data_IF_443672611195
#
_entry.id   IF_443672611195
#
_cell.length_a   1.000
_cell.length_b   1.000
_cell.length_c   1.000
_cell.angle_alpha   90.00
_cell.angle_beta   90.00
_cell.angle_gamma   90.00
#
_symmetry.space_group_name_H-M   'P 1'
#
loop_
_entity.id
_entity.type
_entity.pdbx_description
1 polymer ?
#
# COMPACT_ATOMS: atom_id res chain seq x y z
N UNK A 1 2.78 -22.37 60.78
CA UNK A 1 3.59 -21.10 60.49
C UNK A 1 3.16 -19.87 59.54
N UNK A 2 2.64 -19.22 59.91
CA UNK A 2 2.10 -17.86 58.65
C UNK A 2 3.40 -17.31 58.13
N UNK A 3 3.89 -17.33 57.29
CA UNK A 3 4.82 -16.63 56.69
C UNK A 3 4.16 -15.19 56.20
N UNK A 4 4.08 -14.03 57.05
CA UNK A 4 4.14 -12.69 56.50
C UNK A 4 5.27 -12.04 55.97
N UNK A 5 4.93 -11.89 54.32
CA UNK A 5 6.12 -11.01 53.96
C UNK A 5 6.51 -10.17 54.11
N UNK A 6 7.52 -9.43 54.27
CA UNK A 6 7.41 -8.09 54.16
C UNK A 6 7.02 -6.90 53.72
N UNK A 7 7.16 -6.06 53.41
CA UNK A 7 6.49 -5.07 52.58
C UNK A 7 7.63 -4.90 51.38
N UNK A 8 8.28 -5.00 51.56
CA UNK A 8 10.02 -4.66 50.46
C UNK A 8 9.85 -6.00 49.39
N UNK A 9 9.94 -7.47 50.37
CA UNK A 9 9.55 -8.54 49.18
C UNK A 9 8.17 -8.73 48.73
N UNK A 10 7.25 -8.01 49.10
CA UNK A 10 5.89 -8.07 48.35
C UNK A 10 5.77 -6.50 47.35
N UNK A 11 6.93 -5.71 47.48
CA UNK A 11 6.93 -4.98 46.28
C UNK A 11 8.14 -5.66 45.08
N UNK A 12 8.89 -6.29 45.71
CA UNK A 12 10.13 -7.01 44.81
C UNK A 12 9.21 -8.48 43.89
N UNK A 13 8.56 -8.53 45.19
CA UNK A 13 7.62 -10.05 43.69
C UNK A 13 6.25 -9.46 42.68
N UNK A 14 5.76 -7.59 43.33
CA UNK A 14 5.12 -7.50 42.54
C UNK A 14 5.50 -6.78 41.09
N UNK A 15 7.18 -6.00 41.06
CA UNK A 15 8.15 -6.09 39.94
C UNK A 15 8.34 -7.34 39.00
N UNK A 16 8.75 -7.93 39.68
CA UNK A 16 9.20 -9.15 39.24
C UNK A 16 7.53 -10.26 38.38
N UNK A 17 6.79 -9.86 38.76
CA UNK A 17 5.40 -10.56 37.89
C UNK A 17 4.87 -9.25 37.16
N UNK A 18 5.17 -8.40 37.36
CA UNK A 18 5.09 -6.89 35.95
C UNK A 18 6.00 -7.44 35.06
N UNK A 19 7.24 -7.43 34.97
CA UNK A 19 8.41 -7.76 34.08
C UNK A 19 7.83 -9.00 33.70
N UNK A 20 7.69 -10.11 34.60
CA UNK A 20 7.20 -11.34 33.65
C UNK A 20 6.08 -11.32 32.81
N UNK A 21 5.07 -10.65 32.85
CA UNK A 21 4.11 -9.79 32.31
C UNK A 21 4.58 -9.04 30.47
N UNK A 22 4.90 -8.74 30.97
CA UNK A 22 5.81 -7.58 29.81
C UNK A 22 6.52 -8.37 29.16
N UNK A 23 7.25 -9.15 29.30
CA UNK A 23 8.02 -10.18 28.30
C UNK A 23 6.92 -11.28 27.99
N UNK A 24 5.95 -11.51 28.49
CA UNK A 24 5.16 -12.39 27.63
C UNK A 24 4.16 -11.79 26.65
N UNK A 25 3.97 -10.78 27.28
CA UNK A 25 3.47 -9.60 25.88
C UNK A 25 4.33 -9.58 25.30
N UNK A 26 5.54 -9.08 24.93
CA UNK A 26 6.57 -8.78 23.99
C UNK A 26 7.03 -10.03 23.01
N UNK A 27 6.86 -11.68 23.64
CA UNK A 27 7.00 -12.46 23.43
C UNK A 27 5.91 -13.29 22.24
N UNK A 28 4.45 -12.66 22.60
CA UNK A 28 3.49 -12.89 22.41
C UNK A 28 3.26 -12.02 20.58
N UNK A 29 3.50 -10.90 21.04
CA UNK A 29 3.66 -9.84 19.49
C UNK A 29 4.63 -10.19 18.51
N UNK A 30 5.90 -10.93 18.94
CA UNK A 30 6.91 -11.26 18.28
C UNK A 30 6.34 -12.07 17.39
N UNK A 31 5.67 -13.36 18.39
CA UNK A 31 5.36 -14.41 17.18
C UNK A 31 4.35 -14.07 16.46
N UNK A 32 3.50 -13.14 16.70
CA UNK A 32 2.36 -12.68 15.87
C UNK A 32 2.59 -12.08 14.72
N UNK A 33 3.73 -11.41 14.77
CA UNK A 33 4.40 -10.71 13.69
C UNK A 33 5.05 -11.64 13.03
N UNK A 34 6.03 -12.37 13.80
CA UNK A 34 6.49 -13.32 12.74
C UNK A 34 5.28 -14.45 11.80
N UNK A 35 4.38 -14.78 12.60
CA UNK A 35 3.15 -15.64 11.82
C UNK A 35 2.77 -15.06 10.54
N UNK A 36 2.71 -13.59 10.39
CA UNK A 36 2.33 -12.53 9.75
C UNK A 36 2.55 -12.72 8.32
N UNK A 37 5.00 -12.37 8.97
CA UNK A 37 5.34 -12.68 8.17
C UNK A 37 5.75 -13.98 6.47
N UNK A 38 5.72 -14.86 7.88
CA UNK A 38 5.57 -15.86 6.81
C UNK A 38 4.08 -16.44 6.46
N UNK A 39 3.18 -16.07 6.73
CA UNK A 39 1.80 -15.29 5.73
C UNK A 39 2.21 -14.88 4.50
N UNK A 40 2.54 -13.39 4.50
CA UNK A 40 3.13 -13.16 3.57
C UNK A 40 4.11 -13.40 2.54
N UNK A 41 4.80 -14.07 2.96
CA UNK A 41 6.06 -14.72 2.37
C UNK A 41 5.36 -16.15 1.17
N UNK A 42 4.22 -16.89 2.13
CA UNK A 42 3.35 -17.81 0.99
C UNK A 42 2.49 -17.40 0.23
N UNK A 43 2.19 -16.10 0.43
CA UNK A 43 1.11 -14.77 -0.30
C UNK A 43 2.09 -14.47 -1.75
N UNK A 44 3.23 -14.61 -1.55
CA UNK A 44 4.25 -14.13 -2.91
C UNK A 44 4.61 -14.97 -3.48
N UNK A 45 4.65 -16.39 -2.68
CA UNK A 45 4.82 -17.64 -3.45
C UNK A 45 3.66 -17.97 -4.62
N UNK A 46 2.45 -17.76 -4.02
CA UNK A 46 1.10 -18.10 -4.93
C UNK A 46 0.99 -17.00 -5.85
N UNK A 47 1.32 -15.68 -5.61
CA UNK A 47 1.85 -15.31 -6.88
C UNK A 47 2.64 -15.14 -8.27
N UNK A 48 3.72 -15.81 -7.74
CA UNK A 48 4.66 -16.36 -8.27
C UNK A 48 4.32 -17.44 -9.47
N UNK A 49 3.49 -18.35 -8.85
CA UNK A 49 2.47 -19.51 -8.89
C UNK A 49 1.73 -19.25 -10.37
N UNK A 50 0.72 -18.36 -9.75
CA UNK A 50 -0.16 -17.29 -10.46
C UNK A 50 0.61 -16.34 -11.94
N UNK A 51 1.42 -16.00 -12.11
CA UNK A 51 1.84 -15.29 -12.45
C UNK A 51 2.66 -16.35 -13.75
N UNK A 52 3.75 -17.21 -13.34
CA UNK A 52 4.01 -18.25 -14.16
C UNK A 52 2.49 -18.54 -15.14
N UNK A 53 1.75 -19.14 -14.41
CA UNK A 53 0.10 -19.52 -15.73
C UNK A 53 -0.42 -18.17 -16.26
N UNK A 54 0.02 -17.12 -15.58
CA UNK A 54 -0.68 -16.10 -16.28
C UNK A 54 -0.01 -15.37 -17.77
N UNK A 55 1.77 -15.32 -17.51
CA UNK A 55 2.55 -14.60 -18.15
C UNK A 55 2.33 -14.94 -19.85
N UNK A 56 2.06 -16.68 -20.08
CA UNK A 56 1.70 -17.49 -21.38
C UNK A 56 0.65 -16.56 -22.28
N UNK A 57 -0.52 -16.34 -21.23
CA UNK A 57 -1.56 -15.13 -22.05
C UNK A 57 -1.75 -14.24 -22.32
N UNK A 58 -1.04 -13.61 -21.03
CA UNK A 58 -0.34 -12.26 -21.45
C UNK A 58 0.53 -12.06 -22.64
N UNK A 59 1.49 -13.00 -23.46
CA UNK A 59 2.44 -12.96 -24.65
C UNK A 59 1.14 -13.25 -25.62
N UNK A 60 0.59 -14.20 -25.29
CA UNK A 60 -0.91 -14.37 -26.48
C UNK A 60 -1.91 -13.24 -27.08
N UNK A 61 -2.20 -12.25 -25.99
CA UNK A 61 -2.67 -11.29 -25.88
C UNK A 61 -1.50 -9.90 -26.47
N UNK A 62 -1.12 -10.37 -26.87
CA UNK A 62 0.33 -8.82 -27.07
C UNK A 62 0.59 -8.16 -26.30
N UNK A 63 0.76 -8.40 -24.85
CA UNK A 63 1.67 -7.73 -23.90
C UNK A 63 2.92 -7.16 -24.10
N UNK A 64 2.95 -6.25 -23.92
CA UNK A 64 4.17 -5.29 -24.02
C UNK A 64 5.32 -5.63 -23.65
N UNK A 65 6.73 -6.57 -24.33
CA UNK A 65 7.50 -7.24 -23.16
C UNK A 65 8.15 -6.53 -22.12
N UNK A 66 8.39 -5.10 -22.30
CA UNK A 66 8.07 -4.36 -21.35
C UNK A 66 7.43 -4.12 -19.60
N UNK A 67 6.68 -4.13 -19.81
CA UNK A 67 5.33 -4.23 -18.69
C UNK A 67 5.40 -5.38 -18.36
N UNK A 68 5.76 -7.12 -19.01
CA UNK A 68 6.15 -8.07 -18.68
C UNK A 68 7.56 -8.16 -17.68
N UNK A 69 8.86 -7.42 -18.55
CA UNK A 69 9.54 -7.61 -17.82
C UNK A 69 9.85 -6.36 -16.44
N UNK A 70 8.49 -5.65 -16.32
CA UNK A 70 8.59 -4.71 -15.10
C UNK A 70 7.78 -5.45 -13.92
N UNK A 71 7.19 -6.25 -13.85
CA UNK A 71 5.72 -7.02 -13.26
C UNK A 71 7.21 -8.11 -12.39
N UNK A 72 7.62 -9.05 -13.44
CA UNK A 72 8.51 -9.76 -13.13
C UNK A 72 9.68 -9.19 -11.85
N UNK A 73 10.12 -8.23 -12.36
CA UNK A 73 11.04 -7.48 -11.44
C UNK A 73 10.51 -6.77 -10.06
N UNK A 74 9.62 -6.28 -10.34
CA UNK A 74 8.51 -5.76 -8.95
C UNK A 74 8.30 -6.98 -8.13
N UNK A 75 7.71 -8.37 -8.47
CA UNK A 75 7.49 -9.34 -8.16
C UNK A 75 8.97 -9.81 -7.60
N UNK A 76 10.10 -9.91 -7.93
CA UNK A 76 11.07 -10.15 -7.78
C UNK A 76 11.84 -9.07 -6.37
N UNK A 77 11.58 -8.56 -6.62
CA UNK A 77 12.13 -7.20 -5.12
C UNK A 77 10.88 -6.92 -4.62
N UNK A 78 10.01 -7.59 -4.33
CA UNK A 78 8.61 -8.16 -3.01
C UNK A 78 9.37 -9.21 -2.17
N UNK A 79 9.91 -9.79 -3.40
CA UNK A 79 10.42 -11.53 -2.86
C UNK A 79 11.13 -10.94 -1.49
N UNK A 80 12.60 -10.13 -2.24
CA UNK A 80 13.48 -10.02 -1.39
C UNK A 80 13.20 -8.93 -0.54
N UNK A 81 12.54 -7.99 -0.56
CA UNK A 81 11.84 -6.73 0.69
C UNK A 81 11.28 -7.60 1.91
N UNK A 82 10.70 -8.91 1.36
CA UNK A 82 9.82 -9.61 2.68
C UNK A 82 11.17 -10.20 3.45
N UNK A 83 11.78 -10.60 3.14
CA UNK A 83 12.98 -11.13 4.14
C UNK A 83 13.57 -10.11 5.48
N UNK A 84 13.11 -8.72 4.70
CA UNK A 84 13.70 -7.68 5.62
C UNK A 84 13.61 -7.04 6.83
N UNK A 85 11.56 -7.85 7.07
CA UNK A 85 11.02 -7.69 8.20
C UNK A 85 10.66 -6.63 8.42
N UNK A 86 11.11 -5.18 7.62
CA UNK A 86 10.56 -4.04 7.63
C UNK A 86 9.18 -3.82 6.96
N UNK A 87 8.08 -3.22 8.04
CA UNK A 87 7.08 -3.13 7.33
C UNK A 87 6.89 -2.07 6.10
N UNK A 88 7.52 -0.47 5.88
CA UNK A 88 7.73 0.42 5.31
C UNK A 88 8.60 -0.05 3.89
N UNK A 89 9.39 -1.17 3.28
CA UNK A 89 9.85 -1.47 2.44
C UNK A 89 8.89 -1.82 2.20
N UNK A 90 8.30 -3.26 2.29
CA UNK A 90 7.32 -4.32 2.09
C UNK A 90 6.36 -3.69 1.84
N UNK A 91 5.88 -2.39 2.40
CA UNK A 91 4.30 -1.36 1.78
C UNK A 91 4.63 -0.96 0.07
N UNK A 92 6.52 -0.45 0.34
CA UNK A 92 6.70 0.28 -0.81
C UNK A 92 6.44 -0.75 -1.80
N UNK A 93 7.52 -2.24 -1.97
CA UNK A 93 7.37 -2.88 -2.74
C UNK A 93 6.17 -3.87 -3.00
N UNK A 94 5.00 -3.64 -2.01
CA UNK A 94 3.95 -4.13 -2.55
C UNK A 94 3.00 -2.79 -3.78
N UNK A 95 3.76 -2.02 -3.26
CA UNK A 95 2.73 -0.82 -3.95
C UNK A 95 3.39 -0.33 -5.13
N UNK A 96 4.49 -1.19 -5.41
CA UNK A 96 5.74 -1.11 -6.85
C UNK A 96 5.29 -2.38 -7.76
N UNK A 97 4.65 -3.43 -7.20
CA UNK A 97 4.45 -4.13 -7.71
C UNK A 97 2.86 -4.34 -8.50
N UNK A 98 2.57 -3.74 -7.45
CA UNK A 98 0.75 -3.18 -8.19
C UNK A 98 0.53 -2.13 -8.54
N UNK A 99 1.69 -1.12 -8.80
CA UNK A 99 1.52 -0.13 -10.38
C UNK A 99 2.03 -0.99 -11.70
N UNK A 100 2.04 -2.06 -12.08
CA UNK A 100 2.32 -2.75 -12.88
C UNK A 100 0.82 -3.29 -13.29
N UNK A 101 -0.09 -3.76 -13.04
CA UNK A 101 -1.29 -4.20 -12.51
C UNK A 101 -2.29 -3.80 -14.12
N UNK A 102 -2.40 -2.85 -14.48
CA UNK A 102 -3.00 -1.61 -15.50
C UNK A 102 -2.30 -1.97 -16.15
N UNK A 103 -1.01 -2.31 -17.07
CA UNK A 103 -0.71 -2.36 -18.02
C UNK A 103 -1.31 -3.55 -18.47
N UNK A 104 -1.48 -4.89 -18.13
CA UNK A 104 -2.22 -6.15 -18.36
C UNK A 104 -3.70 -5.83 -18.18
N UNK A 105 -4.32 -4.89 -17.53
CA UNK A 105 -5.85 -4.49 -17.45
C UNK A 105 -6.45 -4.13 -18.53
N UNK A 106 -5.08 -3.27 -19.91
CA UNK A 106 -5.24 -2.36 -21.09
C UNK A 106 -5.62 -3.28 -22.24
N UNK A 107 -5.42 -4.71 -21.78
CA UNK A 107 -5.15 -5.93 -22.88
C UNK A 107 -6.38 -6.32 -23.04
N UNK A 108 -7.58 -5.66 -22.07
CA UNK A 108 -8.74 -6.52 -22.27
C UNK A 108 -9.46 -5.38 -22.00
N UNK A 109 -10.91 -5.64 -22.40
CA UNK A 109 -12.42 -4.49 -22.24
C UNK A 109 -12.96 -4.67 -20.88
N UNK A 110 -12.19 -3.69 -20.29
CA UNK A 110 -13.11 -3.52 -18.36
C UNK A 110 -13.48 -2.15 -18.71
N UNK A 111 -14.71 -2.47 -17.68
CA UNK A 111 -15.52 -1.46 -16.83
C UNK A 111 -14.86 0.00 -17.27
N UNK A 112 -13.74 -0.20 -16.16
CA UNK A 112 -13.69 1.01 -15.08
C UNK A 112 -12.19 1.46 -15.81
N UNK A 113 -11.38 2.09 -16.08
CA UNK A 113 -10.65 2.43 -16.76
C UNK A 113 -9.37 2.12 -15.58
N UNK A 114 -8.20 1.34 -16.24
CA UNK A 114 -7.15 1.13 -15.47
C UNK A 114 -6.40 2.39 -14.80
N UNK A 115 -6.56 3.39 -15.30
CA UNK A 115 -5.81 4.44 -15.11
C UNK A 115 -6.20 4.89 -13.19
N UNK A 116 -7.46 4.15 -12.94
CA UNK A 116 -7.48 4.50 -11.31
C UNK A 116 -6.83 3.54 -10.95
N UNK A 117 -6.10 2.57 -11.16
CA UNK A 117 -5.17 2.07 -10.24
C UNK A 117 -4.23 2.61 -10.27
N UNK A 118 -3.35 2.88 -11.17
CA UNK A 118 -2.66 3.99 -11.13
C UNK A 118 -2.73 5.59 -10.69
N UNK A 119 -3.95 5.75 -10.46
CA UNK A 119 -4.12 6.91 -9.44
C UNK A 119 -3.79 6.66 -8.08
N UNK A 120 -4.66 5.16 -7.84
CA UNK A 120 -4.38 4.63 -6.15
C UNK A 120 -2.87 4.48 -5.73
N UNK A 121 -2.21 3.96 -6.75
CA UNK A 121 -0.81 3.41 -6.80
C UNK A 121 -0.08 4.66 -6.44
N UNK A 122 -0.42 5.48 -7.04
CA UNK A 122 0.66 7.39 -7.05
C UNK A 122 0.21 7.60 -5.21
N UNK A 123 -0.95 7.98 -4.89
CA UNK A 123 -1.81 8.06 -3.58
C UNK A 123 -1.19 7.51 -2.84
N UNK A 124 -0.97 6.33 -2.74
CA UNK A 124 -0.62 5.06 -1.63
C UNK A 124 1.13 5.50 -1.71
N UNK A 125 1.53 5.44 -2.86
CA UNK A 125 3.30 5.94 -2.76
C UNK A 125 3.40 7.27 -1.81
N UNK A 126 2.41 8.40 -1.48
CA UNK A 126 2.81 9.89 -1.51
C UNK A 126 2.49 9.78 -0.15
N UNK A 127 1.50 8.75 0.24
CA UNK A 127 1.11 8.50 2.12
C UNK A 127 2.68 7.82 2.54
N UNK A 128 3.07 6.71 1.88
CA UNK A 128 4.41 5.51 2.40
C UNK A 128 5.59 6.98 2.36
N UNK A 129 5.72 7.45 1.39
CA UNK A 129 6.96 8.63 1.52
C UNK A 129 6.92 9.48 2.74
N UNK A 130 5.53 10.18 2.86
CA UNK A 130 5.60 11.17 3.88
C UNK A 130 5.55 10.96 5.44
N UNK A 131 5.52 9.04 5.69
CA UNK A 131 5.90 8.16 6.59
C UNK A 131 7.41 8.71 7.26
N UNK A 132 8.06 8.86 5.81
CA UNK A 132 10.07 9.03 5.87
C UNK A 132 10.27 10.32 5.58
N UNK A 133 9.22 11.56 5.43
CA UNK A 133 9.64 12.79 4.99
C UNK A 133 10.17 12.81 3.77
N UNK A 134 10.33 11.83 3.17
CA UNK A 134 10.71 11.87 1.37
C UNK A 134 10.05 12.76 0.20
N UNK A 135 10.44 13.81 0.76
CA UNK A 135 9.76 14.97 -0.44
C UNK A 135 10.44 15.03 -1.77
N UNK A 136 11.51 14.39 -1.33
CA UNK A 136 12.16 14.57 -2.97
C UNK A 136 11.49 13.42 -4.10
N UNK A 137 11.11 12.61 -3.59
CA UNK A 137 10.30 10.84 -3.98
C UNK A 137 9.01 11.53 -4.18
N UNK A 138 8.34 12.15 -3.09
CA UNK A 138 7.07 12.88 -3.32
C UNK A 138 6.72 13.75 -4.77
N UNK A 139 7.79 14.57 -4.87
CA UNK A 139 7.35 15.59 -6.02
C UNK A 139 7.26 14.89 -7.20
N UNK A 140 8.27 14.30 -7.87
CA UNK A 140 7.85 13.64 -8.88
C UNK A 140 6.61 12.50 -8.77
N UNK A 141 6.34 11.75 -7.69
CA UNK A 141 5.23 10.83 -7.97
C UNK A 141 3.60 11.84 -7.71
N UNK A 142 4.00 13.00 -7.13
CA UNK A 142 2.67 14.04 -7.38
C UNK A 142 2.37 14.47 -8.63
N UNK A 143 3.79 14.93 -9.63
CA UNK A 143 3.95 14.79 -11.24
C UNK A 143 2.82 13.94 -11.68
N UNK A 144 3.50 12.58 -11.47
CA UNK A 144 2.79 11.36 -12.01
C UNK A 144 1.64 11.27 -12.15
N UNK A 145 0.61 11.60 -10.54
CA UNK A 145 -0.40 11.67 -10.10
C UNK A 145 -1.58 12.28 -10.68
N UNK A 146 -1.08 14.04 -10.90
CA UNK A 146 -1.38 14.87 -11.93
C UNK A 146 -1.77 14.51 -13.43
N UNK A 147 -0.37 13.89 -14.11
CA UNK A 147 -0.35 13.06 -15.60
C UNK A 147 -0.99 12.14 -15.31
N UNK A 148 -1.52 11.50 -14.60
CA UNK A 148 -1.98 10.11 -14.74
C UNK A 148 -4.09 10.65 -14.73
N UNK A 149 -4.54 11.60 -13.70
CA UNK A 149 -5.76 12.42 -13.46
C UNK A 149 -5.97 12.99 -14.91
N UNK A 150 -5.07 13.43 -15.68
CA UNK A 150 -5.61 14.38 -16.74
C UNK A 150 -5.66 13.32 -18.08
N UNK A 151 -5.23 12.06 -18.13
CA UNK A 151 -5.46 11.27 -18.72
C UNK A 151 -6.68 10.37 -18.08
N UNK A 152 -6.66 9.88 -16.83
CA UNK A 152 -7.91 9.30 -16.61
C UNK A 152 -9.62 10.09 -16.91
N UNK A 153 -9.57 11.48 -16.12
CA UNK A 153 -10.88 11.87 -16.59
C UNK A 153 -11.39 12.12 -17.86
N UNK A 154 -10.82 12.14 -18.99
CA UNK A 154 -11.91 12.09 -19.87
C UNK A 154 -12.70 11.03 -20.38
N UNK A 155 -11.99 9.97 -19.73
CA UNK A 155 -12.70 8.35 -19.75
C UNK A 155 -13.73 8.09 -18.90
N UNK A 156 -13.61 9.06 -17.90
CA UNK A 156 -14.93 8.86 -17.17
C UNK A 156 -16.13 9.14 -17.27
N UNK A 157 -17.09 8.71 -17.21
CA UNK A 157 -18.78 8.41 -17.31
C UNK A 157 -19.37 9.88 -16.69
N UNK A 158 -20.30 10.40 -16.75
CA UNK A 158 -21.02 11.72 -16.48
C UNK A 158 -21.45 11.03 -14.70
N UNK A 159 -21.96 9.76 -14.55
CA UNK A 159 -22.37 9.21 -13.40
C UNK A 159 -21.64 9.54 -12.31
N UNK A 160 -20.40 9.71 -12.35
CA UNK A 160 -19.11 9.85 -11.60
C UNK A 160 -18.57 10.99 -11.24
N UNK A 161 -19.70 11.99 -12.40
CA UNK A 161 -18.84 13.54 -12.14
C UNK A 161 -18.64 14.53 -10.85
N UNK A 162 -19.84 14.09 -10.11
CA UNK A 162 -19.77 14.52 -8.37
C UNK A 162 -18.29 14.14 -7.63
N UNK A 163 -18.52 12.85 -7.67
CA UNK A 163 -16.88 11.91 -7.72
C UNK A 163 -15.30 12.91 -7.71
N UNK A 164 -15.73 13.13 -8.90
CA UNK A 164 -14.85 13.83 -10.14
C UNK A 164 -14.16 15.02 -9.57
N UNK A 165 -15.34 15.54 -9.47
CA UNK A 165 -15.07 17.27 -8.33
C UNK A 165 -14.68 16.95 -7.29
N UNK A 166 -15.35 16.00 -6.55
CA UNK A 166 -14.42 15.80 -4.84
C UNK A 166 -12.90 14.92 -5.23
N UNK A 167 -12.86 14.58 -6.06
CA UNK A 167 -11.10 13.91 -6.16
C UNK A 167 -10.33 15.47 -6.62
N UNK A 168 -10.80 16.37 -7.48
CA UNK A 168 -10.01 17.73 -7.78
C UNK A 168 -9.74 18.30 -6.96
N UNK A 169 -10.69 18.75 -5.83
CA UNK A 169 -10.57 19.56 -4.54
C UNK A 169 -9.72 19.05 -3.35
N UNK A 170 -9.77 17.00 -3.13
CA UNK A 170 -8.90 16.48 -2.68
C UNK A 170 -7.50 16.34 -3.07
N UNK A 171 -7.34 16.40 -4.32
CA UNK A 171 -6.19 16.56 -5.48
C UNK A 171 -4.89 17.61 -5.39
N UNK A 172 -5.93 18.89 -5.03
CA UNK A 172 -5.44 20.16 -5.25
C UNK A 172 -4.84 19.83 -3.87
N UNK A 173 -5.79 19.73 -2.76
CA UNK A 173 -4.98 19.78 -1.15
C UNK A 173 -4.21 18.82 -0.89
N UNK A 174 -4.27 17.72 -1.23
CA UNK A 174 -2.78 17.03 -1.20
C UNK A 174 -1.75 17.51 -1.97
N UNK A 175 -1.86 18.50 -2.99
CA UNK A 175 -0.83 18.90 -3.69
C UNK A 175 -0.18 19.79 -2.74
N UNK A 176 -1.13 20.83 -2.04
CA UNK A 176 -1.03 21.86 -1.38
C UNK A 176 0.16 21.48 -0.47
N UNK A 177 -0.28 20.26 0.19
CA UNK A 177 0.26 19.78 1.74
C UNK A 177 1.30 19.46 1.29
N UNK A 178 1.62 18.64 0.26
CA UNK A 178 3.06 18.06 -0.33
C UNK A 178 3.90 19.14 -0.31
N UNK A 179 3.96 20.31 -1.06
CA UNK A 179 4.49 21.54 -1.40
C UNK A 179 4.49 22.23 0.28
N UNK A 180 3.36 22.41 0.65
CA UNK A 180 3.48 23.04 2.47
C UNK A 180 4.35 21.49 3.45
N UNK A 181 4.99 20.35 3.40
CA UNK A 181 5.33 19.63 3.71
C UNK A 181 4.32 19.70 4.86
N UNK A 182 3.48 19.81 4.95
CA UNK A 182 2.19 18.95 6.12
C UNK A 182 1.95 17.69 5.99
N UNK A 183 2.24 16.58 6.59
CA UNK A 183 2.33 15.00 6.80
C UNK A 183 1.06 14.61 7.70
N UNK A 184 0.41 15.45 8.10
CA UNK A 184 -0.49 15.30 8.83
C UNK A 184 -2.02 15.76 7.53
N UNK A 185 -1.64 16.65 6.95
CA UNK A 185 -2.96 16.75 5.70
C UNK A 185 -2.36 15.75 4.49
N UNK A 186 -1.06 15.40 4.11
CA UNK A 186 -0.72 14.79 3.35
C UNK A 186 -1.92 13.12 3.21
N UNK A 187 -1.28 12.83 4.62
CA UNK A 187 -1.92 11.19 5.35
C UNK A 187 -3.83 11.77 5.01
N UNK A 188 -4.57 12.29 5.29
CA UNK A 188 -5.47 12.78 5.59
C UNK A 188 -6.54 12.52 3.79
N UNK A 189 -5.65 13.50 3.55
CA UNK A 189 -5.84 13.40 2.01
C UNK A 189 -5.58 12.32 1.22
N UNK A 190 -4.43 11.55 1.42
CA UNK A 190 -4.48 10.10 0.65
C UNK A 190 -5.31 9.60 1.27
N UNK A 191 -6.17 9.11 2.19
CA UNK A 191 -7.03 8.71 2.65
C UNK A 191 -8.23 8.76 1.95
N UNK A 192 -8.75 10.01 1.77
CA UNK A 192 -9.39 10.89 1.22
C UNK A 192 -9.62 10.54 -0.37
N UNK A 193 -8.76 10.70 -1.03
CA UNK A 193 -8.48 10.32 -2.37
C UNK A 193 -8.36 8.77 -2.63
N UNK A 194 -8.15 7.73 -1.84
CA UNK A 194 -8.17 6.40 -1.98
C UNK A 194 -9.80 5.98 -1.71
N UNK A 195 -10.35 6.70 -0.77
CA UNK A 195 -11.61 6.50 -0.73
C UNK A 195 -12.75 6.50 -1.76
N UNK A 196 -12.49 7.78 -2.54
CA UNK A 196 -13.02 8.39 -3.82
C UNK A 196 -12.83 7.61 -5.10
N UNK A 197 -11.49 7.22 -5.27
CA UNK A 197 -11.12 6.02 -6.32
C UNK A 197 -11.99 4.99 -5.77
N UNK A 198 -12.20 4.61 -4.83
CA UNK A 198 -13.06 3.26 -4.47
C UNK A 198 -14.31 3.70 -4.91
N UNK A 199 -14.91 4.32 -4.51
CA UNK A 199 -15.82 4.74 -4.78
C UNK A 199 -16.75 4.98 -6.22
N UNK A 200 -15.49 5.48 -7.17
CA UNK A 200 -15.73 5.82 -8.31
C UNK A 200 -15.44 4.29 -9.46
N UNK A 201 -14.89 3.58 -8.86
CA UNK A 201 -14.37 1.83 -9.63
C UNK A 201 -16.02 1.49 -9.36
N UNK A 202 -16.42 1.55 -7.64
CA UNK A 202 -17.52 0.60 -7.58
C UNK A 202 -19.05 1.61 -8.78
N UNK A 203 -19.28 2.51 -8.65
CA UNK A 203 -20.09 2.86 -9.41
C UNK A 203 -19.85 2.77 -11.20
N UNK A 204 -18.75 2.02 -11.48
CA UNK A 204 -18.22 2.08 -13.04
C UNK A 204 -18.25 0.74 -13.59
N UNK A 205 -18.60 -0.16 -12.02
CA UNK A 205 -18.69 -1.64 -12.37
C UNK A 205 -20.21 -1.99 -12.31
N UNK A 206 -21.18 -1.31 -12.03
CA UNK A 206 -22.33 -1.28 -12.24
C UNK A 206 -22.84 -0.92 -13.55
#
# INVERSE_FOLDING_TARGET
IQIELKPQELTELTKQQQMAKQQEEMAKKEKETLEKFEELKKKVLDLHEKWNSFEPKAVKALAQPKSIEEFENSLNNLTNAIQTKDEYINLLAINALYKTLPDFYELYTTKEPPDLDRLRFSVKKIKLLSEKDDYNSMKPTMEYLLNIWSIAKPKLKKDVNDLMNKFEFALNDLKNAVEGRNKTVIDAKSEVLTKIIDEMVEKLKE
#
